data_IF_178821003801
#
_entry.id   IF_178821003801
#
_cell.length_a   1.000
_cell.length_b   1.000
_cell.length_c   1.000
_cell.angle_alpha   90.00
_cell.angle_beta   90.00
_cell.angle_gamma   90.00
#
_symmetry.space_group_name_H-M   'P 1'
#
loop_
_entity.id
_entity.type
_entity.pdbx_description
1 polymer ?
#
# COMPACT_ATOMS: atom_id res chain seq x y z
N UNK A 1 14.74 -5.51 -10.72
CA UNK A 1 15.00 -5.31 -10.60
C UNK A 1 13.89 -5.69 -9.75
N UNK A 2 13.29 -5.78 -9.71
CA UNK A 2 12.75 -5.99 -8.44
C UNK A 2 11.89 -4.97 -8.65
N UNK A 3 11.73 -4.18 -9.04
CA UNK A 3 10.81 -2.73 -8.55
C UNK A 3 9.77 -2.95 -8.67
N UNK A 4 8.90 -3.81 -7.97
CA UNK A 4 7.88 -3.71 -8.69
C UNK A 4 7.04 -2.20 -8.05
N UNK A 5 5.97 -2.25 -8.99
CA UNK A 5 5.19 -1.00 -9.12
C UNK A 5 3.89 -1.36 -7.46
N UNK A 6 3.85 -2.46 -7.04
CA UNK A 6 3.27 -2.77 -5.67
C UNK A 6 4.17 -3.18 -4.84
N UNK A 7 3.21 -3.05 -3.45
CA UNK A 7 4.52 -3.57 -2.15
C UNK A 7 2.97 -4.24 -1.84
N UNK A 8 3.98 -5.36 -1.20
CA UNK A 8 3.05 -6.82 -0.50
C UNK A 8 2.95 -6.40 0.64
N UNK A 9 1.96 -6.87 1.81
CA UNK A 9 1.57 -6.94 2.99
C UNK A 9 2.94 -6.90 3.79
N UNK A 10 3.70 -8.30 3.32
CA UNK A 10 4.64 -8.33 4.38
C UNK A 10 5.47 -7.37 4.02
N UNK A 11 6.34 -7.05 3.46
CA UNK A 11 6.95 -6.23 2.53
C UNK A 11 6.21 -4.46 3.81
N UNK A 12 5.38 -4.48 3.73
CA UNK A 12 5.07 -3.20 4.09
C UNK A 12 5.07 -3.20 5.58
N UNK A 13 4.89 -4.09 6.06
CA UNK A 13 5.34 -4.60 7.72
C UNK A 13 6.46 -4.44 7.65
N UNK A 14 7.61 -4.54 7.21
CA UNK A 14 8.74 -4.60 7.18
C UNK A 14 9.16 -3.19 7.29
N UNK A 15 8.52 -2.75 6.36
CA UNK A 15 9.02 -1.24 5.75
C UNK A 15 8.16 -0.45 7.05
N UNK A 16 7.90 -0.23 7.88
CA UNK A 16 6.63 0.25 8.53
C UNK A 16 6.99 -0.43 9.74
N UNK A 17 7.56 -1.64 10.69
CA UNK A 17 7.76 -1.77 11.51
C UNK A 17 6.73 -2.06 12.82
N UNK A 18 5.57 -2.93 11.51
CA UNK A 18 4.32 -3.58 12.38
C UNK A 18 3.91 -4.55 12.00
N UNK A 19 2.99 -5.21 12.23
CA UNK A 19 2.54 -6.20 12.29
C UNK A 19 1.98 -6.74 10.81
N UNK A 20 1.82 -7.96 10.27
CA UNK A 20 1.63 -8.27 9.09
C UNK A 20 -0.27 -7.87 8.98
N UNK A 21 -0.56 -8.31 9.92
CA UNK A 21 -2.30 -8.28 10.34
C UNK A 21 -2.73 -6.78 10.18
N UNK A 22 -1.81 -5.90 10.82
CA UNK A 22 -2.19 -4.66 10.49
C UNK A 22 -1.71 -4.09 8.67
N UNK A 23 -0.60 -4.69 8.25
CA UNK A 23 -0.59 -4.16 7.22
C UNK A 23 -1.20 -5.03 6.05
N UNK A 24 -2.22 -5.68 6.28
CA UNK A 24 -2.72 -6.47 5.37
C UNK A 24 -4.03 -5.52 5.76
N UNK A 25 -4.56 -4.88 6.42
CA UNK A 25 -6.01 -4.10 6.88
C UNK A 25 -5.63 -2.91 6.44
N UNK A 26 -4.07 -2.34 6.32
CA UNK A 26 -4.09 -0.85 5.80
C UNK A 26 -4.10 -1.05 4.11
N UNK A 27 -3.47 -2.21 3.70
CA UNK A 27 -3.49 -2.13 2.56
C UNK A 27 -5.04 -2.97 1.61
N UNK A 28 -6.19 -3.63 2.60
CA UNK A 28 -7.49 -3.72 2.14
C UNK A 28 -7.85 -2.04 2.33
N UNK A 29 -7.63 -1.48 3.23
CA UNK A 29 -8.24 -0.04 2.97
C UNK A 29 -8.06 0.97 2.33
N UNK A 30 -6.58 0.61 1.81
CA UNK A 30 -6.30 1.72 0.58
C UNK A 30 -6.71 0.45 -0.83
N UNK A 31 -6.73 -0.64 -0.87
CA UNK A 31 -7.39 -0.91 -2.34
C UNK A 31 -8.84 -0.57 -2.07
N UNK A 32 -10.03 -0.55 -1.20
CA UNK A 32 -10.70 -0.27 -1.18
C UNK A 32 -11.14 1.81 -2.22
N UNK A 33 -9.49 2.82 -1.12
CA UNK A 33 -10.09 3.88 -1.93
C UNK A 33 -9.62 3.84 -3.28
N UNK A 34 -8.56 2.86 -3.75
CA UNK A 34 -8.80 2.60 -5.03
C UNK A 34 -9.22 2.35 -6.20
N UNK A 35 -9.96 1.39 -5.40
CA UNK A 35 -11.33 0.76 -6.03
C UNK A 35 -12.49 1.87 -6.75
N UNK A 36 -12.32 3.09 -5.74
CA UNK A 36 -13.59 3.52 -5.61
C UNK A 36 -13.17 4.89 -6.69
N UNK A 37 -11.87 4.86 -6.92
CA UNK A 37 -11.13 6.05 -8.14
C UNK A 37 -11.15 5.33 -9.30
N UNK A 38 -11.63 3.84 -9.56
CA UNK A 38 -11.37 3.45 -10.40
C UNK A 38 -10.03 2.34 -10.65
N UNK A 39 -9.65 2.13 -10.10
CA UNK A 39 -8.54 1.82 -10.28
C UNK A 39 -8.35 0.16 -10.00
N UNK A 40 -7.59 -0.66 -10.46
CA UNK A 40 -7.84 -2.25 -10.33
C UNK A 40 -6.93 -2.37 -9.54
N UNK A 41 -7.33 -3.49 -8.60
CA UNK A 41 -6.48 -3.50 -6.99
C UNK A 41 -6.42 -5.53 -7.23
N UNK A 42 -5.42 -5.54 -6.43
CA UNK A 42 -4.88 -6.68 -6.16
C UNK A 42 -4.89 -7.13 -4.42
N UNK A 43 -5.62 -8.38 -3.94
CA UNK A 43 -5.61 -8.53 -2.78
C UNK A 43 -3.95 -8.65 -2.41
N UNK A 44 -4.08 -8.24 -1.15
CA UNK A 44 -2.71 -8.52 -0.42
C UNK A 44 -1.69 -7.91 -0.95
N UNK A 45 -1.85 -6.59 -1.95
CA UNK A 45 -0.64 -5.72 -2.77
C UNK A 45 -1.55 -4.14 -2.22
N UNK A 46 -0.89 -3.14 -2.69
CA UNK A 46 -1.51 -1.66 -3.24
C UNK A 46 -0.13 -0.98 -3.76
N UNK A 47 -0.69 -0.01 -4.42
CA UNK A 47 -0.05 0.89 -5.49
C UNK A 47 1.39 1.03 -4.46
N UNK A 48 2.77 1.07 -4.82
CA UNK A 48 3.62 1.69 -4.27
C UNK A 48 3.52 3.11 -3.89
N UNK A 49 3.44 4.01 -5.07
CA UNK A 49 2.93 5.17 -4.98
C UNK A 49 2.35 5.25 -3.87
N UNK A 50 0.96 4.65 -4.16
CA UNK A 50 -0.61 5.45 -3.26
C UNK A 50 -0.13 5.22 -1.59
N UNK A 51 1.01 4.21 -1.38
CA UNK A 51 1.06 3.91 -0.22
C UNK A 51 2.32 5.29 0.15
N UNK A 52 3.13 5.45 -0.56
CA UNK A 52 3.93 6.46 -0.08
C UNK A 52 3.49 7.77 -0.29
N UNK A 53 2.52 8.21 -1.38
CA UNK A 53 1.52 8.84 -0.65
C UNK A 53 1.04 9.18 0.74
N UNK A 54 0.31 7.99 0.93
CA UNK A 54 -0.60 7.97 2.17
C UNK A 54 0.41 8.05 3.31
N UNK A 55 1.80 7.26 3.23
CA UNK A 55 2.71 7.58 4.52
C UNK A 55 3.28 8.66 5.02
N UNK A 56 3.78 9.07 3.59
CA UNK A 56 5.05 9.88 3.69
C UNK A 56 4.28 11.60 3.02
N UNK A 57 3.04 11.12 3.02
CA UNK A 57 2.71 12.51 2.58
C UNK A 57 2.55 13.19 1.54
N UNK A 58 2.70 12.46 0.53
CA UNK A 58 2.80 13.43 -0.89
C UNK A 58 2.71 14.60 -0.81
N UNK A 59 3.30 15.19 -1.04
CA UNK A 59 3.12 16.70 -1.10
C UNK A 59 3.52 17.44 -0.29
N UNK A 60 4.22 16.93 0.00
CA UNK A 60 4.41 17.61 1.04
C UNK A 60 5.35 18.44 0.79
N UNK A 61 5.16 18.59 0.83
CA UNK A 61 5.68 19.22 0.19
C UNK A 61 5.94 19.85 0.26
#
# INVERSE_FOLDING_TARGET
MANSISIKADELAKELDISQGLAYKMIAQWNEELKAKGYTTVGGRVSRRYYQEKIYGAGEE
#
